data_IF_894433286301
#
_entry.id   IF_894433286301
#
_cell.length_a   1.000
_cell.length_b   1.000
_cell.length_c   1.000
_cell.angle_alpha   90.00
_cell.angle_beta   90.00
_cell.angle_gamma   90.00
#
_symmetry.space_group_name_H-M   'P 1'
#
loop_
_entity.id
_entity.type
_entity.pdbx_description
1 polymer ?
#
# COMPACT_ATOMS: atom_id res chain seq x y z
N UNK A 1 22.99 -46.58 15.48
CA UNK A 1 22.75 -45.77 14.56
C UNK A 1 22.09 -44.54 14.41
N UNK A 2 23.57 -43.31 14.42
CA UNK A 2 23.33 -42.44 15.08
C UNK A 2 22.16 -41.59 13.67
N UNK A 3 21.26 -40.75 13.73
CA UNK A 3 20.39 -40.32 13.10
C UNK A 3 21.11 -38.90 12.74
N UNK A 4 21.09 -38.27 11.20
CA UNK A 4 22.13 -36.68 11.53
C UNK A 4 20.95 -35.69 11.63
N UNK A 5 21.50 -35.14 12.35
CA UNK A 5 21.09 -33.42 12.68
C UNK A 5 20.41 -33.29 11.62
N UNK A 6 19.21 -32.59 11.50
CA UNK A 6 18.52 -31.60 10.79
C UNK A 6 19.32 -30.56 10.32
N UNK A 7 19.33 -30.46 8.82
CA UNK A 7 19.75 -29.28 8.41
C UNK A 7 19.31 -27.95 8.87
N UNK A 8 19.89 -26.99 8.74
CA UNK A 8 19.64 -25.86 9.32
C UNK A 8 18.63 -24.80 8.35
N UNK A 9 17.78 -24.51 9.16
CA UNK A 9 16.51 -23.51 8.26
C UNK A 9 16.98 -22.77 7.34
N UNK A 10 16.49 -22.34 5.96
CA UNK A 10 17.07 -21.35 5.46
C UNK A 10 16.96 -20.02 6.20
N UNK A 11 17.85 -19.12 6.04
CA UNK A 11 17.46 -18.08 6.58
C UNK A 11 16.61 -16.92 6.41
N UNK A 12 15.85 -16.55 7.13
CA UNK A 12 14.28 -15.33 6.90
C UNK A 12 14.48 -14.81 5.63
N UNK A 13 13.75 -15.07 3.79
CA UNK A 13 14.03 -13.92 3.24
C UNK A 13 14.02 -12.29 3.78
N UNK A 14 14.77 -11.81 3.65
CA UNK A 14 14.25 -9.85 3.71
C UNK A 14 13.22 -9.79 3.42
N UNK A 15 12.52 -8.79 4.17
CA UNK A 15 11.13 -8.58 4.00
C UNK A 15 11.02 -7.45 2.47
N UNK A 16 10.26 -7.06 1.73
CA UNK A 16 10.15 -6.36 0.87
C UNK A 16 10.34 -5.42 1.25
N UNK A 17 11.55 -3.67 0.63
CA UNK A 17 11.53 -2.77 0.82
C UNK A 17 10.70 -1.82 -0.55
N UNK A 18 10.31 -0.75 -0.42
CA UNK A 18 9.80 0.14 -1.54
C UNK A 18 11.24 0.72 -2.06
N UNK A 19 10.73 0.24 -3.74
CA UNK A 19 11.78 1.22 -4.87
C UNK A 19 11.23 2.30 -4.83
N UNK A 20 10.55 2.77 -4.44
CA UNK A 20 10.14 4.74 -4.72
C UNK A 20 8.91 4.90 -3.44
N UNK A 21 8.60 6.03 -2.84
CA UNK A 21 7.80 6.40 -2.34
C UNK A 21 7.53 8.30 -3.51
N UNK A 22 5.98 7.81 -3.49
CA UNK A 22 5.26 9.02 -3.86
C UNK A 22 5.81 10.66 -2.52
N UNK A 23 6.15 12.02 -3.07
CA UNK A 23 4.89 12.83 -1.76
C UNK A 23 4.59 12.87 -0.96
N UNK A 24 4.68 13.59 0.27
CA UNK A 24 3.37 13.42 0.90
C UNK A 24 2.22 14.18 0.28
N UNK A 25 1.20 14.13 -0.01
CA UNK A 25 0.43 15.00 -0.33
C UNK A 25 -0.78 15.00 1.07
N UNK A 26 -1.45 16.30 1.11
CA UNK A 26 -2.59 17.14 1.84
C UNK A 26 -3.44 17.52 0.69
N UNK A 27 -4.63 17.50 1.81
CA UNK A 27 -6.01 17.72 1.24
C UNK A 27 -5.90 18.49 -0.53
N UNK A 28 -5.04 19.88 -0.48
CA UNK A 28 -5.40 20.76 -1.08
C UNK A 28 -4.36 20.26 -2.70
N UNK A 29 -3.01 19.45 -2.30
CA UNK A 29 -2.45 19.27 -3.52
C UNK A 29 -2.64 17.64 -3.73
N UNK A 30 -3.14 16.76 -3.41
CA UNK A 30 -3.29 15.14 -3.46
C UNK A 30 -4.02 15.69 -5.20
N UNK A 31 -3.62 15.03 -6.12
CA UNK A 31 -3.74 15.08 -7.49
C UNK A 31 -4.95 14.32 -7.91
N UNK A 32 -5.46 15.08 -8.82
CA UNK A 32 -7.19 14.86 -9.26
C UNK A 32 -7.36 13.09 -9.71
N UNK A 33 -5.41 13.00 -9.90
CA UNK A 33 -5.45 11.65 -10.80
C UNK A 33 -5.53 10.53 -9.50
N UNK A 34 -5.05 10.40 -8.36
CA UNK A 34 -5.40 9.60 -7.29
C UNK A 34 -7.15 9.45 -7.18
N UNK A 35 -7.76 10.59 -6.86
CA UNK A 35 -9.07 10.76 -6.57
C UNK A 35 -10.03 10.42 -8.16
N UNK A 36 -9.61 10.09 -8.46
CA UNK A 36 -10.42 9.54 -9.83
C UNK A 36 -9.47 7.57 -10.00
N UNK A 37 -10.16 6.95 -10.47
CA UNK A 37 -10.03 5.41 -10.81
C UNK A 37 -8.83 5.15 -11.46
N UNK A 38 -7.99 5.02 -10.95
CA UNK A 38 -6.76 4.37 -11.43
C UNK A 38 -5.94 3.31 -10.94
N UNK A 39 -4.94 2.70 -11.08
CA UNK A 39 -4.28 1.20 -10.89
C UNK A 39 -2.68 1.62 -10.87
N UNK A 40 -2.23 1.18 -9.76
CA UNK A 40 -0.68 0.53 -9.98
C UNK A 40 -0.01 -0.24 -11.74
N UNK A 41 1.10 0.26 -11.99
CA UNK A 41 1.28 -0.53 -12.81
C UNK A 41 1.69 -1.93 -12.52
N UNK A 42 1.51 -2.85 -13.59
CA UNK A 42 1.53 -4.31 -13.72
C UNK A 42 2.86 -4.73 -12.97
N UNK A 43 2.85 -5.87 -12.13
CA UNK A 43 4.14 -5.98 -10.98
C UNK A 43 4.03 -5.14 -9.87
N UNK A 44 3.38 -3.95 -10.03
CA UNK A 44 3.72 -3.10 -8.75
C UNK A 44 2.83 -3.25 -7.50
N UNK A 45 3.41 -3.40 -6.45
CA UNK A 45 2.38 -3.15 -5.21
C UNK A 45 2.86 -1.77 -4.62
N UNK A 46 1.31 -1.27 -4.10
CA UNK A 46 1.20 0.10 -3.81
C UNK A 46 0.84 -0.04 -2.25
N UNK A 47 1.22 0.68 -1.18
CA UNK A 47 0.70 0.91 0.18
C UNK A 47 0.58 2.37 0.50
N UNK A 48 -0.81 2.38 0.57
CA UNK A 48 -1.08 3.86 0.75
C UNK A 48 -1.37 4.17 2.37
N UNK A 49 -0.51 5.07 2.91
CA UNK A 49 -0.39 5.51 4.38
C UNK A 49 -0.89 6.71 4.85
N UNK A 50 -2.00 7.12 5.76
CA UNK A 50 -2.00 8.11 5.73
C UNK A 50 -1.23 8.34 7.30
N UNK A 51 -0.49 9.46 7.80
CA UNK A 51 -0.10 9.98 8.66
C UNK A 51 -0.61 11.32 9.51
N UNK A 52 -1.57 11.65 9.16
CA UNK A 52 -2.80 12.51 9.39
C UNK A 52 -4.12 12.30 9.48
N UNK A 53 -4.74 12.73 10.18
CA UNK A 53 -6.70 13.00 9.33
C UNK A 53 -6.86 11.28 8.65
N UNK A 54 -7.73 11.70 7.73
CA UNK A 54 -8.05 10.48 7.44
C UNK A 54 -8.51 10.70 5.61
N UNK A 55 -8.35 9.16 4.72
CA UNK A 55 -9.18 9.36 3.69
C UNK A 55 -9.89 7.84 3.76
N UNK A 56 -11.04 8.15 2.05
CA UNK A 56 -11.26 6.88 2.22
C UNK A 56 -11.03 6.01 1.15
N UNK A 57 -10.24 4.88 1.19
CA UNK A 57 -9.72 4.03 -0.27
C UNK A 57 -10.99 3.66 -0.91
N UNK A 58 -11.36 3.45 -1.76
CA UNK A 58 -12.31 2.69 -2.72
C UNK A 58 -11.96 2.16 -3.63
N UNK A 59 -11.91 0.52 -3.61
CA UNK A 59 -11.24 -0.74 -4.54
C UNK A 59 -12.77 -0.71 -5.62
N UNK A 60 -12.32 0.22 -6.50
CA UNK A 60 -13.72 0.15 -7.63
C UNK A 60 -13.88 -1.60 -8.43
N UNK A 61 -13.09 -2.36 -8.37
CA UNK A 61 -13.80 -3.77 -8.71
C UNK A 61 -15.06 -4.67 -7.84
N UNK A 62 -14.34 -4.03 -6.22
CA UNK A 62 -15.48 -4.98 -5.38
C UNK A 62 -16.23 -3.92 -4.59
N UNK A 63 -16.16 -3.02 -4.84
CA UNK A 63 -16.78 -1.74 -4.15
C UNK A 63 -16.44 -1.38 -2.67
N UNK A 64 -15.87 -2.43 -2.41
CA UNK A 64 -15.33 -2.33 -1.07
C UNK A 64 -14.55 -0.63 -1.23
N UNK A 65 -14.82 -0.67 0.48
CA UNK A 65 -14.79 1.00 1.14
C UNK A 65 -13.43 0.97 2.36
N UNK A 66 -12.33 1.32 2.51
CA UNK A 66 -11.75 1.34 3.81
C UNK A 66 -10.76 2.59 3.85
N UNK A 67 -11.45 3.25 5.25
CA UNK A 67 -10.85 4.23 6.19
C UNK A 67 -9.33 3.99 6.26
N UNK A 68 -8.55 4.96 5.35
CA UNK A 68 -7.61 5.10 6.35
C UNK A 68 -7.16 6.10 7.69
N UNK A 69 -6.81 5.86 8.31
CA UNK A 69 -5.93 6.93 9.47
C UNK A 69 -4.66 6.08 9.74
N UNK A 70 -3.87 7.10 10.54
CA UNK A 70 -2.48 6.79 11.16
C UNK A 70 -2.28 5.52 11.23
N UNK A 71 -1.51 4.62 11.30
CA UNK A 71 -1.94 2.92 11.25
C UNK A 71 -2.57 2.09 10.61
N UNK A 72 -3.54 2.37 9.73
CA UNK A 72 -4.43 1.74 8.90
C UNK A 72 -3.94 1.98 7.42
N UNK A 73 -2.94 1.18 7.07
CA UNK A 73 -2.38 1.23 5.51
C UNK A 73 -3.36 0.23 4.84
N UNK A 74 -3.23 0.64 3.04
CA UNK A 74 -4.09 0.00 1.94
C UNK A 74 -2.79 -0.56 1.27
N UNK A 75 -3.03 -1.95 1.03
CA UNK A 75 -2.51 -2.34 0.55
C UNK A 75 -3.50 -2.39 -1.12
N UNK A 76 -2.73 -2.27 -2.01
CA UNK A 76 -2.62 -2.02 -3.43
C UNK A 76 -1.98 -2.66 -4.56
N UNK A 77 -3.10 -4.14 -5.04
CA UNK A 77 -2.71 -4.81 -6.04
C UNK A 77 -2.05 -4.09 -7.37
N UNK A 78 -1.36 -5.20 -7.90
CA UNK A 78 -1.22 -4.77 -8.90
C UNK A 78 -2.00 -4.58 -10.13
N UNK A 79 -2.42 -3.74 -10.83
CA UNK A 79 -3.29 -3.49 -11.90
C UNK A 79 -4.98 -3.65 -11.39
N UNK A 80 -5.49 -3.20 -10.21
CA UNK A 80 -6.59 -3.44 -9.30
C UNK A 80 -6.71 -2.02 -8.69
N UNK A 81 -8.09 -1.58 -9.99
CA UNK A 81 -8.63 -0.41 -10.01
C UNK A 81 -9.24 0.28 -8.52
N UNK A 82 -8.78 1.17 -8.05
CA UNK A 82 -9.13 1.71 -6.71
C UNK A 82 -8.73 3.49 -7.43
N UNK A 83 -9.46 4.37 -6.21
CA UNK A 83 -9.06 5.56 -5.72
C UNK A 83 -9.08 6.17 -4.60
N UNK A 84 -8.86 7.43 -4.07
CA UNK A 84 -8.99 7.85 -3.28
C UNK A 84 -10.27 8.87 -2.94
N UNK A 85 -11.01 8.77 -1.62
CA UNK A 85 -11.73 10.43 -1.61
C UNK A 85 -11.28 10.92 -0.44
N UNK A 86 -11.29 12.09 -0.69
CA UNK A 86 -11.22 13.24 0.34
C UNK A 86 -12.46 12.91 1.54
N UNK A 87 -11.64 13.07 2.99
CA UNK A 87 -12.84 12.92 3.93
C UNK A 87 -12.96 14.48 5.13
N UNK A 88 -11.50 15.28 5.04
CA UNK A 88 -11.32 16.17 5.75
C UNK A 88 -9.61 16.22 5.91
N UNK A 89 -8.80 17.53 6.47
CA UNK A 89 -7.59 17.76 6.32
C UNK A 89 -6.76 16.08 6.33
N UNK A 90 -5.93 16.11 6.03
CA UNK A 90 -5.21 14.56 5.76
C UNK A 90 -3.60 15.14 5.39
N UNK A 91 -2.88 13.97 5.87
CA UNK A 91 -1.37 13.87 5.29
C UNK A 91 -1.55 12.42 4.95
N UNK A 92 -1.21 12.09 3.72
CA UNK A 92 -0.82 10.48 2.78
C UNK A 92 0.06 10.32 2.10
N UNK A 93 1.09 9.30 2.15
CA UNK A 93 2.11 9.05 1.00
C UNK A 93 2.05 7.31 0.41
N UNK A 94 2.25 7.33 -0.63
CA UNK A 94 1.83 6.04 -1.34
C UNK A 94 3.50 5.22 -0.98
N UNK A 95 3.95 3.94 -0.84
CA UNK A 95 4.92 3.37 -1.48
C UNK A 95 5.17 2.41 -2.34
N UNK A 96 5.97 2.39 -3.32
CA UNK A 96 5.72 1.27 -4.50
C UNK A 96 6.70 0.06 -3.89
N UNK A 97 6.50 -0.90 -4.13
CA UNK A 97 7.02 -1.89 -3.98
C UNK A 97 6.95 -3.15 -5.07
N UNK A 98 8.26 -4.20 -5.73
CA UNK A 98 8.28 -5.06 -6.43
C UNK A 98 7.67 -6.31 -6.25
N UNK A 99 7.22 -6.64 -4.56
CA UNK A 99 6.74 -7.53 -4.12
C UNK A 99 6.05 -7.56 -3.38
N UNK A 100 4.75 -8.33 -2.98
CA UNK A 100 3.73 -8.03 -1.98
C UNK A 100 4.18 -7.59 -0.65
N UNK A 101 4.38 -6.53 0.12
CA UNK A 101 4.83 -5.96 1.71
C UNK A 101 4.10 -7.11 2.85
N UNK A 102 4.79 -7.29 3.66
CA UNK A 102 3.88 -7.11 4.89
C UNK A 102 3.27 -6.52 5.57
N UNK A 103 2.05 -6.28 6.05
CA UNK A 103 1.23 -5.10 6.54
C UNK A 103 0.80 -5.59 8.08
#
# INVERSE_FOLDING_TARGET
MTQPAPAPAPAPTPAPVPYASSPVFDETDLPASLRAEHRTKPGTWGVARVISGSVVMVYDDSGDRLTLTPGTPALLAPDQPHHVELTGPMQMQIDFYRERPEL
#
